data_IF_984099901999
#
_entry.id   IF_984099901999
#
_cell.length_a   1.000
_cell.length_b   1.000
_cell.length_c   1.000
_cell.angle_alpha   90.00
_cell.angle_beta   90.00
_cell.angle_gamma   90.00
#
_symmetry.space_group_name_H-M   'P 1'
#
loop_
_entity.id
_entity.type
_entity.pdbx_description
1 polymer ?
#
# COMPACT_ATOMS: atom_id res chain seq x y z
N UNK A 1 0.59 33.96 -8.97
CA UNK A 1 1.72 33.42 -8.50
C UNK A 1 2.01 32.20 -7.41
N UNK A 2 1.78 30.81 -7.83
CA UNK A 2 2.21 29.54 -6.92
C UNK A 2 3.17 29.95 -6.74
N UNK A 3 3.84 29.98 -5.36
CA UNK A 3 5.04 29.91 -4.44
C UNK A 3 4.99 28.31 -4.16
N UNK A 4 5.25 26.94 -5.10
CA UNK A 4 6.04 26.09 -4.47
C UNK A 4 6.72 25.92 -3.45
N UNK A 5 6.44 25.07 -2.30
CA UNK A 5 7.59 25.04 -1.21
C UNK A 5 8.11 23.57 -1.78
N UNK A 6 9.10 23.40 -1.21
CA UNK A 6 9.75 22.56 -1.45
C UNK A 6 8.95 20.90 -1.10
N UNK A 7 8.30 20.79 -0.14
CA UNK A 7 7.21 19.79 0.37
C UNK A 7 6.73 19.12 -0.58
N UNK A 8 5.41 20.57 -1.78
CA UNK A 8 5.05 20.34 -2.41
C UNK A 8 5.42 19.49 -3.95
N UNK A 9 7.02 20.22 -3.97
CA UNK A 9 7.50 19.63 -5.44
C UNK A 9 7.86 17.86 -5.02
N UNK A 10 8.33 17.29 -3.50
CA UNK A 10 8.63 16.40 -2.87
C UNK A 10 7.28 15.48 -3.57
N UNK A 11 6.18 16.16 -2.74
CA UNK A 11 4.95 15.56 -3.23
C UNK A 11 4.32 14.94 -4.57
N UNK A 12 4.60 16.13 -5.17
CA UNK A 12 4.67 15.82 -6.80
C UNK A 12 5.41 15.04 -7.62
N UNK A 13 6.24 14.65 -7.20
CA UNK A 13 6.93 14.08 -7.45
C UNK A 13 6.74 12.52 -7.22
N UNK A 14 6.39 12.27 -6.19
CA UNK A 14 6.20 10.58 -5.54
C UNK A 14 4.23 10.27 -6.07
N UNK A 15 3.55 11.62 -6.54
CA UNK A 15 2.42 10.98 -6.85
C UNK A 15 2.67 10.60 -8.58
N UNK A 16 3.42 11.35 -9.54
CA UNK A 16 3.68 11.11 -10.33
C UNK A 16 4.78 9.86 -10.68
N UNK A 17 5.48 9.21 -9.35
CA UNK A 17 6.08 8.30 -9.63
C UNK A 17 5.19 6.60 -9.60
N UNK A 18 4.20 7.14 -8.34
CA UNK A 18 2.96 6.21 -8.13
C UNK A 18 2.21 5.83 -9.24
N UNK A 19 2.28 7.08 -9.82
CA UNK A 19 1.54 7.11 -10.96
C UNK A 19 2.10 6.61 -12.66
N UNK A 20 2.89 6.51 -12.26
CA UNK A 20 3.51 5.50 -13.26
C UNK A 20 3.91 4.17 -13.17
N UNK A 21 3.98 4.02 -11.97
CA UNK A 21 3.40 2.78 -11.17
C UNK A 21 2.27 1.76 -11.49
N UNK A 22 2.07 2.54 -11.58
CA UNK A 22 0.30 2.10 -11.31
C UNK A 22 0.09 1.67 -12.62
N UNK A 23 0.54 2.47 -13.34
CA UNK A 23 0.23 2.13 -15.29
C UNK A 23 0.90 0.94 -15.80
N UNK A 24 2.23 0.63 -15.59
CA UNK A 24 3.23 -0.27 -15.36
C UNK A 24 1.89 -1.41 -14.81
N UNK A 25 1.47 -1.71 -13.86
CA UNK A 25 0.72 -2.72 -12.92
C UNK A 25 -0.27 -2.62 -14.23
N UNK A 26 -0.92 -2.05 -15.01
CA UNK A 26 -2.05 -2.42 -16.07
C UNK A 26 -1.58 -3.60 -16.54
N UNK A 27 -0.64 -3.97 -16.71
CA UNK A 27 -0.17 -5.08 -17.47
C UNK A 27 0.55 -6.47 -16.49
N UNK A 28 0.50 -8.00 -17.03
CA UNK A 28 0.73 -8.80 -16.22
C UNK A 28 2.12 -8.71 -16.01
N UNK A 29 2.78 -8.51 -17.26
CA UNK A 29 4.55 -7.69 -17.48
C UNK A 29 4.88 -7.01 -16.20
N UNK A 30 4.04 -6.34 -16.50
CA UNK A 30 4.62 -4.84 -15.63
C UNK A 30 3.77 -5.38 -13.98
N UNK A 31 2.75 -6.38 -13.59
CA UNK A 31 3.13 -6.93 -12.17
C UNK A 31 4.09 -8.00 -11.81
N UNK A 32 4.45 -8.97 -13.05
CA UNK A 32 5.36 -9.60 -12.39
C UNK A 32 6.72 -8.56 -12.10
N UNK A 33 7.36 -7.83 -13.21
CA UNK A 33 8.60 -6.72 -13.02
C UNK A 33 8.20 -6.72 -11.11
N UNK A 34 7.21 -5.60 -11.34
CA UNK A 34 6.94 -5.52 -9.73
C UNK A 34 7.03 -6.39 -8.72
N UNK A 35 6.18 -7.61 -8.61
CA UNK A 35 6.99 -8.78 -7.64
C UNK A 35 8.14 -8.92 -7.61
N UNK A 36 9.46 -8.68 -8.84
CA UNK A 36 10.33 -9.53 -8.98
C UNK A 36 11.65 -8.63 -7.79
N UNK A 37 11.11 -7.58 -7.61
CA UNK A 37 11.61 -6.74 -6.56
C UNK A 37 11.26 -6.58 -5.21
N UNK A 38 12.02 -7.47 -4.40
CA UNK A 38 11.23 -7.47 -2.87
C UNK A 38 11.22 -5.95 -2.02
N UNK A 39 11.52 -5.27 -2.51
CA UNK A 39 11.08 -3.57 -1.80
C UNK A 39 9.60 -3.06 -2.97
N UNK A 40 9.12 -3.64 -3.65
CA UNK A 40 8.38 -2.89 -4.13
C UNK A 40 7.11 -2.44 -3.48
N UNK A 41 6.52 -3.47 -3.07
CA UNK A 41 5.81 -3.89 -2.00
C UNK A 41 5.60 -3.01 -0.71
N UNK A 42 6.26 -3.23 0.45
CA UNK A 42 6.85 -2.53 1.40
C UNK A 42 6.79 -0.74 0.93
N UNK A 43 7.51 -0.59 0.22
CA UNK A 43 7.77 0.72 -0.18
C UNK A 43 6.51 1.71 -1.12
N UNK A 44 5.86 0.95 -1.80
CA UNK A 44 4.52 1.44 -2.47
C UNK A 44 3.63 1.44 -1.12
N UNK A 45 3.14 0.34 -0.60
CA UNK A 45 2.61 0.68 1.05
C UNK A 45 2.83 1.82 2.14
N UNK A 46 4.24 2.12 2.18
CA UNK A 46 4.81 3.14 3.58
C UNK A 46 4.63 4.36 2.60
N UNK A 47 3.76 4.64 1.30
CA UNK A 47 3.12 5.71 0.74
C UNK A 47 1.63 5.75 1.13
N UNK A 48 1.12 5.18 1.16
CA UNK A 48 -0.27 4.61 1.89
C UNK A 48 -0.65 6.77 3.25
N UNK A 49 -1.40 7.04 2.79
CA UNK A 49 -1.95 8.05 3.68
C UNK A 49 -1.03 8.99 3.98
N UNK A 50 0.11 8.94 3.12
CA UNK A 50 1.45 9.90 3.72
C UNK A 50 1.42 10.92 2.98
N UNK A 51 1.27 10.90 1.66
CA UNK A 51 1.30 11.74 0.24
C UNK A 51 0.20 12.87 0.50
N UNK A 52 -1.01 12.12 -0.33
CA UNK A 52 -2.33 12.86 -0.62
C UNK A 52 -3.28 11.89 -1.41
N UNK A 53 -4.84 11.84 -1.73
CA UNK A 53 -5.44 11.19 -1.56
C UNK A 53 -5.37 10.77 -3.31
N UNK A 54 -4.76 11.19 -4.07
CA UNK A 54 -4.57 10.62 -5.45
C UNK A 54 -3.41 9.80 -5.13
N UNK A 55 -2.40 9.89 -4.54
CA UNK A 55 -1.24 8.88 -4.36
C UNK A 55 -2.10 7.32 -3.15
N UNK A 56 -2.58 7.75 -2.46
CA UNK A 56 -3.41 6.62 -1.44
C UNK A 56 -4.47 5.77 -2.61
N UNK A 57 -4.94 6.19 -3.60
CA UNK A 57 -5.67 5.26 -4.65
C UNK A 57 -4.77 4.86 -5.67
N UNK A 58 -3.68 5.53 -6.26
CA UNK A 58 -2.24 4.71 -6.98
C UNK A 58 -2.17 3.54 -5.86
N UNK A 59 -1.48 3.87 -4.41
CA UNK A 59 -1.15 2.59 -3.98
C UNK A 59 -2.22 1.75 -3.51
N UNK A 60 -3.45 1.85 -3.20
CA UNK A 60 -4.35 0.99 -2.96
C UNK A 60 -4.23 0.14 -4.40
N UNK A 61 -4.67 0.44 -5.79
CA UNK A 61 -4.44 0.23 -7.01
C UNK A 61 -3.16 -0.68 -7.54
N UNK A 62 -2.10 -0.51 -7.43
CA UNK A 62 -1.48 -1.14 -7.18
C UNK A 62 -0.92 -2.28 -6.26
N UNK A 63 -1.52 -2.13 -5.12
CA UNK A 63 -1.13 -3.16 -4.58
C UNK A 63 -2.78 -4.25 -4.36
N UNK A 64 -3.53 -4.37 -5.11
CA UNK A 64 -4.55 -4.70 -5.24
C UNK A 64 -4.48 -5.51 -6.51
N UNK A 65 -3.47 -5.11 -7.82
CA UNK A 65 -2.88 -5.70 -8.75
C UNK A 65 -2.11 -6.25 -8.83
N UNK A 66 -1.14 -6.38 -7.65
CA UNK A 66 -0.09 -7.50 -7.40
C UNK A 66 -0.67 -8.46 -6.17
N UNK A 67 -1.45 -8.37 -5.29
CA UNK A 67 -2.49 -8.88 -4.64
C UNK A 67 -3.31 -9.82 -5.41
N UNK A 68 -3.84 -9.52 -6.24
CA UNK A 68 -4.61 -10.61 -7.09
C UNK A 68 -3.93 -11.51 -8.00
N UNK A 69 -4.70 -12.39 -7.60
CA UNK A 69 -4.17 -14.13 -8.22
C UNK A 69 -2.49 -13.98 -7.18
N UNK A 70 -2.14 -14.15 -6.46
CA UNK A 70 -1.15 -13.38 -5.99
C UNK A 70 -0.32 -14.92 -4.77
N UNK A 71 0.70 -15.35 -4.70
CA UNK A 71 0.90 -16.49 -4.32
C UNK A 71 0.46 -16.36 -2.87
N UNK A 72 0.69 -16.67 -1.72
CA UNK A 72 0.06 -16.64 -0.40
C UNK A 72 1.41 -15.81 0.23
N UNK A 73 2.72 -15.93 -0.06
CA UNK A 73 3.70 -15.39 0.69
C UNK A 73 3.52 -13.84 0.33
N UNK A 74 3.21 -13.19 -1.08
CA UNK A 74 2.74 -11.63 -1.36
C UNK A 74 2.14 -11.23 -0.72
N UNK A 75 0.68 -12.07 0.16
CA UNK A 75 -0.19 -11.93 0.77
C UNK A 75 -0.08 -10.73 2.50
N UNK A 76 0.70 -12.59 2.78
CA UNK A 76 1.30 -12.09 4.18
C UNK A 76 2.27 -11.50 3.79
N UNK A 77 3.32 -11.35 3.28
CA UNK A 77 3.98 -10.21 3.30
C UNK A 77 3.17 -8.78 3.24
N UNK A 78 2.40 -8.68 2.09
CA UNK A 78 1.64 -7.25 2.60
C UNK A 78 0.78 -6.77 4.11
N UNK A 79 0.78 -8.40 4.82
CA UNK A 79 -0.16 -7.92 5.74
C UNK A 79 0.87 -7.59 7.42
N UNK A 80 2.39 -8.29 6.75
CA UNK A 80 3.07 -7.65 7.73
C UNK A 80 3.51 -6.40 7.69
N UNK A 81 3.52 -6.17 6.42
CA UNK A 81 4.12 -4.66 6.18
C UNK A 81 2.77 -3.65 6.42
N UNK A 82 1.83 -4.26 7.25
CA UNK A 82 0.94 -3.44 8.01
C UNK A 82 -0.13 -3.05 6.48
N UNK A 83 -0.14 -3.33 5.69
CA UNK A 83 -1.52 -2.69 4.80
C UNK A 83 -2.61 -3.00 4.98
N UNK A 84 -3.23 -4.50 6.00
CA UNK A 84 -4.67 -4.30 6.42
C UNK A 84 -5.04 -3.24 7.14
N UNK A 85 -4.11 -2.66 8.54
CA UNK A 85 -4.32 -1.85 8.93
C UNK A 85 -4.51 -0.26 8.59
N UNK A 86 -3.51 -0.10 7.33
CA UNK A 86 -3.37 1.11 6.36
C UNK A 86 -5.04 1.36 5.75
N UNK A 87 -5.70 0.31 5.34
CA UNK A 87 -7.03 0.05 4.33
C UNK A 87 -7.80 0.49 5.38
N UNK A 88 -8.40 -0.38 6.39
CA UNK A 88 -9.16 0.16 7.72
C UNK A 88 -9.24 1.48 7.64
N UNK A 89 -7.93 2.03 8.31
CA UNK A 89 -7.76 3.89 8.45
C UNK A 89 -8.07 4.67 7.26
N UNK A 90 -8.05 4.15 5.94
CA UNK A 90 -7.86 4.75 4.94
C UNK A 90 -9.58 4.74 4.73
N UNK A 91 -10.65 3.48 5.11
CA UNK A 91 -11.77 3.55 5.05
C UNK A 91 -12.22 4.16 6.06
N UNK A 92 -11.89 3.98 6.90
CA UNK A 92 -12.59 5.55 8.66
C UNK A 92 -12.57 6.91 7.94
N UNK A 93 -11.33 6.99 7.48
CA UNK A 93 -11.11 8.50 6.82
C UNK A 93 -11.65 9.04 5.93
N UNK A 94 -12.21 8.04 4.82
CA UNK A 94 -12.76 8.41 4.15
C UNK A 94 -11.98 8.54 2.43
N UNK A 95 -12.37 8.19 1.54
CA UNK A 95 -11.54 7.92 0.14
C UNK A 95 -12.86 8.33 -1.23
N UNK A 96 -12.62 7.83 -1.93
CA UNK A 96 -13.43 8.34 -3.29
C UNK A 96 -13.95 6.95 -3.62
N UNK A 97 -14.88 6.63 -3.94
CA UNK A 97 -15.66 5.10 -4.38
C UNK A 97 -15.31 3.99 -4.64
N UNK A 98 -14.11 4.93 -6.08
CA UNK A 98 -13.91 3.47 -6.56
C UNK A 98 -12.32 3.01 -6.19
N UNK A 99 -12.11 3.87 -4.86
CA UNK A 99 -10.56 3.56 -3.99
C UNK A 99 -11.21 2.66 -3.17
N UNK A 100 -12.37 3.21 -2.53
CA UNK A 100 -13.29 1.88 -1.56
C UNK A 100 -13.43 0.93 -1.65
N UNK A 101 -13.87 0.61 -2.97
CA UNK A 101 -14.81 -0.34 -3.42
C UNK A 101 -13.27 -1.68 -3.63
N UNK A 102 -12.04 -1.07 -4.04
CA UNK A 102 -11.05 -1.85 -4.12
C UNK A 102 -10.41 -1.45 -2.75
N UNK A 103 -9.89 -1.22 -1.74
CA UNK A 103 -9.52 -1.44 -0.39
C UNK A 103 -10.90 -2.23 0.10
N UNK A 104 -11.94 -2.30 -0.18
CA UNK A 104 -12.70 -3.22 0.91
C UNK A 104 -12.65 -4.48 0.09
N UNK A 105 -12.38 -5.04 -1.63
CA UNK A 105 -11.88 -5.82 -2.19
C UNK A 105 -10.86 -6.76 -1.17
N UNK A 106 -9.70 -5.85 -1.68
CA UNK A 106 -8.30 -6.27 -0.84
C UNK A 106 -8.32 -6.54 0.85
N UNK A 107 -9.23 -6.00 1.45
CA UNK A 107 -9.27 -6.46 2.93
C UNK A 107 -9.65 -8.00 3.08
N UNK A 108 -10.93 -7.80 2.60
CA UNK A 108 -11.25 -9.60 2.11
C UNK A 108 -10.48 -9.99 1.71
N UNK A 109 -9.59 -10.24 0.61
CA UNK A 109 -8.39 -10.97 -0.14
C UNK A 109 -7.70 -11.11 1.30
N UNK A 110 -7.01 -10.24 2.20
CA UNK A 110 -6.29 -10.28 3.13
C UNK A 110 -6.82 -10.74 4.28
N UNK A 111 -7.90 -10.88 4.85
CA UNK A 111 -8.35 -11.27 5.47
C UNK A 111 -8.59 -13.15 5.83
N UNK A 112 -8.40 -13.14 4.66
CA UNK A 112 -8.27 -14.75 4.65
C UNK A 112 -6.73 -15.45 4.95
N UNK A 113 -5.56 -14.48 4.72
CA UNK A 113 -4.56 -14.90 5.00
C UNK A 113 -3.92 -14.24 6.74
N UNK A 114 -5.03 -13.84 7.04
CA UNK A 114 -4.15 -12.88 8.23
C UNK A 114 -3.82 -13.35 10.27
N UNK A 115 -4.70 -14.45 10.27
CA UNK A 115 -4.44 -15.49 11.29
C UNK A 115 -2.86 -16.14 10.74
N UNK A 116 -2.36 -16.57 9.72
CA UNK A 116 -0.90 -16.80 9.01
C UNK A 116 0.06 -15.97 9.08
N UNK A 117 -0.40 -15.13 9.07
CA UNK A 117 0.85 -13.41 8.83
C UNK A 117 1.02 -13.08 10.51
N UNK A 118 -0.22 -13.26 11.46
CA UNK A 118 0.48 -13.53 12.85
C UNK A 118 1.03 -14.39 13.37
N UNK A 119 1.18 -15.56 12.94
CA UNK A 119 1.88 -16.89 13.06
C UNK A 119 3.41 -16.81 13.32
N UNK A 120 3.78 -15.66 12.60
CA UNK A 120 5.10 -14.92 13.05
C UNK A 120 5.20 -14.26 14.05
N UNK A 121 5.65 -15.20 15.47
CA UNK A 121 6.17 -14.57 16.46
C UNK A 121 6.05 -13.34 17.36
N UNK A 122 4.64 -13.27 17.69
CA UNK A 122 4.43 -11.82 18.14
C UNK A 122 5.33 -11.38 19.62
N UNK A 123 6.50 -11.78 19.50
CA UNK A 123 7.26 -11.45 20.50
C UNK A 123 7.92 -10.24 20.31
N UNK A 124 8.08 -10.02 19.46
CA UNK A 124 9.06 -8.71 18.84
C UNK A 124 8.58 -7.19 18.35
N UNK A 125 7.35 -7.03 18.00
CA UNK A 125 7.08 -6.01 17.28
C UNK A 125 6.05 -5.10 18.51
N UNK A 126 6.25 -5.28 19.68
CA UNK A 126 5.52 -4.38 20.65
C UNK A 126 7.26 -3.11 21.14
N UNK A 127 7.85 -3.35 20.67
CA UNK A 127 9.47 -2.97 21.12
C UNK A 127 9.71 -2.06 20.61
N UNK A 128 8.87 -1.05 19.64
CA UNK A 128 10.05 -0.17 19.21
C UNK A 128 8.63 0.97 18.91
N UNK A 129 7.70 1.13 19.15
CA UNK A 129 6.77 2.70 19.27
C UNK A 129 7.64 3.12 20.92
N UNK A 130 8.61 4.27 20.66
CA UNK A 130 9.19 5.16 21.39
C UNK A 130 8.16 6.05 21.05
N UNK A 131 7.05 6.10 21.36
CA UNK A 131 6.56 8.18 21.35
C UNK A 131 7.32 9.46 20.97
N UNK A 132 7.71 9.69 20.06
CA UNK A 132 8.16 11.39 20.04
C UNK A 132 6.81 12.08 20.91
N UNK A 133 7.11 12.78 21.45
CA UNK A 133 6.60 13.89 22.61
C UNK A 133 6.51 15.34 21.95
#
# INVERSE_FOLDING_TARGET
KSKGNLVDAEKGTCEKALGVLNCLCDSENGVQIAKSNALTLPLVIKKLLRVSELSSSFVVSIVYKICDKAEEGVLIEAIQVGMFQKLLVLLQVGCADSTKEKATELLKLLNGYKSKAECVDSSLDLMHLKKPF
#
